data_IF_745834665142
#
_entry.id   IF_745834665142
#
_cell.length_a   1.000
_cell.length_b   1.000
_cell.length_c   1.000
_cell.angle_alpha   90.00
_cell.angle_beta   90.00
_cell.angle_gamma   90.00
#
_symmetry.space_group_name_H-M   'P 1'
#
loop_
_entity.id
_entity.type
_entity.pdbx_description
1 polymer ?
#
# COMPACT_ATOMS: atom_id res chain seq x y z
N UNK A 1 -7.03 25.78 36.73
CA UNK A 1 -7.06 24.61 35.76
C UNK A 1 -7.14 24.93 34.16
N UNK A 2 -5.55 24.12 33.64
CA UNK A 2 -5.17 24.74 32.53
C UNK A 2 -5.95 23.46 31.66
N UNK A 3 -6.79 23.96 30.55
CA UNK A 3 -7.33 22.69 29.57
C UNK A 3 -5.70 22.20 29.25
N UNK A 4 -5.29 21.24 29.13
CA UNK A 4 -4.33 20.37 27.86
C UNK A 4 -4.55 20.96 26.52
N UNK A 5 -4.03 21.44 25.67
CA UNK A 5 -4.74 22.02 24.57
C UNK A 5 -4.87 20.88 23.65
N UNK A 6 -5.82 20.53 23.17
CA UNK A 6 -6.09 19.17 21.94
C UNK A 6 -5.26 19.03 21.33
N UNK A 7 -4.06 17.85 21.19
CA UNK A 7 -3.21 17.39 20.93
C UNK A 7 -3.58 17.03 19.23
N UNK A 8 -4.22 17.92 18.74
CA UNK A 8 -4.06 17.24 17.38
C UNK A 8 -2.85 16.64 16.52
N UNK A 9 -2.93 15.91 16.09
CA UNK A 9 -1.14 15.39 16.23
C UNK A 9 -1.20 15.74 14.78
N UNK A 10 -0.25 17.29 14.96
CA UNK A 10 0.48 17.64 14.06
C UNK A 10 1.76 16.86 14.16
N UNK A 11 1.60 15.67 13.11
CA UNK A 11 2.84 15.46 12.87
C UNK A 11 3.28 16.65 12.32
N UNK A 12 4.97 16.80 12.23
CA UNK A 12 5.44 18.09 11.57
C UNK A 12 5.55 17.38 10.35
N UNK A 13 5.82 19.16 9.48
CA UNK A 13 6.16 18.42 8.08
C UNK A 13 7.37 17.44 7.34
N UNK A 14 8.37 17.67 8.36
CA UNK A 14 9.30 16.81 7.79
C UNK A 14 8.76 15.18 8.09
N UNK A 15 8.00 15.15 9.70
CA UNK A 15 7.55 13.78 10.19
C UNK A 15 6.50 13.11 8.54
N UNK A 16 5.66 13.99 8.53
CA UNK A 16 4.96 13.58 7.22
C UNK A 16 5.49 13.40 6.19
N UNK A 17 6.47 14.02 5.74
CA UNK A 17 7.42 13.07 4.63
C UNK A 17 7.95 11.93 4.60
N UNK A 18 8.27 11.60 5.84
CA UNK A 18 8.42 10.28 6.30
C UNK A 18 7.73 9.07 6.55
N UNK A 19 6.72 9.68 6.77
CA UNK A 19 5.22 8.68 6.72
C UNK A 19 4.72 8.47 5.43
N UNK A 20 4.97 9.29 4.94
CA UNK A 20 4.45 8.83 3.56
C UNK A 20 5.24 8.22 2.64
N UNK A 21 6.89 8.50 2.67
CA UNK A 21 7.61 7.63 1.88
C UNK A 21 7.61 6.39 2.29
N UNK A 22 7.63 5.85 3.77
CA UNK A 22 7.57 4.40 3.97
C UNK A 22 5.71 4.01 3.97
N UNK A 23 5.12 4.32 3.70
CA UNK A 23 3.23 4.13 3.19
C UNK A 23 3.47 3.99 1.59
N UNK A 24 4.22 4.84 1.08
CA UNK A 24 4.42 4.51 -0.61
C UNK A 24 5.06 3.30 -0.82
N UNK A 25 6.46 3.31 -0.22
CA UNK A 25 7.26 1.57 -0.29
C UNK A 25 6.47 0.68 0.54
N UNK A 26 5.67 0.30 0.97
CA UNK A 26 4.38 -0.63 1.53
C UNK A 26 3.32 -0.67 0.39
N UNK A 27 2.84 0.05 -0.16
CA UNK A 27 1.57 0.00 -1.52
C UNK A 27 2.13 -0.13 -2.36
N UNK A 28 3.51 0.26 -3.10
CA UNK A 28 4.29 -0.38 -4.37
C UNK A 28 4.64 -2.36 -4.09
N UNK A 29 4.97 -2.80 -2.48
CA UNK A 29 5.23 -3.59 -2.53
C UNK A 29 3.76 -5.12 -2.46
N UNK A 30 2.76 -4.08 -1.95
CA UNK A 30 1.38 -4.88 -2.09
C UNK A 30 0.86 -4.48 -3.45
N UNK A 31 1.23 -3.71 -4.55
CA UNK A 31 1.14 -3.68 -5.47
C UNK A 31 1.66 -4.61 -6.67
N UNK A 32 2.58 -4.78 -6.53
CA UNK A 32 4.04 -6.02 -6.98
C UNK A 32 3.11 -7.27 -6.87
N UNK A 33 2.62 -7.34 -5.57
CA UNK A 33 2.47 -8.88 -5.23
C UNK A 33 1.09 -9.08 -5.90
N UNK A 34 -0.01 -8.36 -5.76
CA UNK A 34 -1.47 -7.86 -6.34
C UNK A 34 -1.27 -8.51 -8.05
N UNK A 35 -0.47 -7.46 -8.70
CA UNK A 35 -0.28 -7.85 -9.52
C UNK A 35 0.91 -9.18 -10.40
N UNK A 36 1.57 -9.54 -9.61
CA UNK A 36 2.06 -10.65 -9.57
C UNK A 36 0.93 -12.19 -9.66
N UNK A 37 0.19 -11.90 -8.76
CA UNK A 37 -0.93 -13.06 -8.79
C UNK A 37 -2.29 -12.97 -9.48
N UNK A 38 -2.48 -11.74 -10.42
CA UNK A 38 -3.13 -11.48 -11.28
C UNK A 38 -2.71 -11.63 -12.43
N UNK A 39 -1.17 -11.82 -13.28
CA UNK A 39 -0.34 -12.34 -13.87
C UNK A 39 -0.67 -13.41 -14.02
N UNK A 40 -0.24 -14.51 -12.90
CA UNK A 40 -0.30 -15.88 -12.64
C UNK A 40 -1.57 -16.52 -13.17
N UNK A 41 -2.74 -15.93 -12.23
CA UNK A 41 -4.05 -16.25 -11.70
C UNK A 41 -4.50 -16.25 -13.94
N UNK A 42 -4.43 -15.19 -14.39
CA UNK A 42 -4.61 -14.85 -15.60
C UNK A 42 -4.06 -16.21 -16.96
N UNK A 43 -2.41 -16.43 -16.37
CA UNK A 43 -1.50 -17.60 -17.41
C UNK A 43 -2.07 -18.83 -17.09
N UNK A 44 -2.54 -19.29 -15.75
CA UNK A 44 -3.47 -20.44 -15.31
C UNK A 44 -4.64 -20.55 -16.19
N UNK A 45 -5.40 -19.39 -16.00
CA UNK A 45 -6.98 -19.77 -16.53
C UNK A 45 -6.77 -19.56 -18.30
N UNK A 46 -5.86 -18.99 -18.37
CA UNK A 46 -6.15 -18.96 -20.00
C UNK A 46 -5.72 -19.99 -20.31
N UNK A 47 -4.55 -20.87 -20.12
CA UNK A 47 -3.48 -22.52 -20.35
C UNK A 47 -4.96 -23.48 -20.15
N UNK A 48 -6.02 -23.16 -18.84
CA UNK A 48 -7.07 -24.09 -18.54
C UNK A 48 -7.69 -24.26 -19.77
N UNK A 49 -8.26 -22.60 -20.21
CA UNK A 49 -9.20 -22.17 -21.37
C UNK A 49 -8.62 -23.30 -22.52
N UNK A 50 -7.39 -22.71 -23.00
CA UNK A 50 -6.80 -23.50 -24.26
C UNK A 50 -6.15 -25.14 -24.38
N UNK A 51 -6.60 -25.30 -23.55
CA UNK A 51 -6.26 -26.93 -22.85
C UNK A 51 -7.60 -27.98 -23.30
N UNK A 52 -8.81 -27.16 -23.01
CA UNK A 52 -10.06 -27.78 -22.73
C UNK A 52 -10.93 -27.45 -23.95
#
# INVERSE_FOLDING_TARGET
MTEPEPQAIRMTPEERQEFERRRRQRNWAILLVLLGFAVLFFLISSARVFRG
#
